data_IF_816163288596
#
_entry.id   IF_816163288596
#
_cell.length_a   1.000
_cell.length_b   1.000
_cell.length_c   1.000
_cell.angle_alpha   90.00
_cell.angle_beta   90.00
_cell.angle_gamma   90.00
#
_symmetry.space_group_name_H-M   'P 1'
#
loop_
_entity.id
_entity.type
_entity.pdbx_description
1 polymer ?
#
# COMPACT_ATOMS: atom_id res chain seq x y z
N UNK A 1 10.47 -17.41 1.04
CA UNK A 1 10.80 -16.39 1.63
C UNK A 1 9.39 -15.95 1.86
N UNK A 2 9.48 -14.84 3.31
CA UNK A 2 7.51 -14.63 3.52
C UNK A 2 7.42 -13.45 3.57
N UNK A 3 6.32 -13.04 3.12
CA UNK A 3 6.20 -10.97 3.69
C UNK A 3 5.17 -10.97 4.06
N UNK A 4 5.10 -10.76 5.49
CA UNK A 4 3.49 -10.22 6.40
C UNK A 4 3.60 -8.08 6.43
N UNK A 5 2.62 -7.70 6.34
CA UNK A 5 2.25 -6.86 6.45
C UNK A 5 0.60 -6.68 7.29
N UNK A 6 1.21 -6.29 8.74
CA UNK A 6 0.56 -5.84 9.92
C UNK A 6 -0.37 -4.73 9.86
N UNK A 7 -1.16 -4.17 10.44
CA UNK A 7 -1.77 -2.79 10.52
C UNK A 7 -2.32 -3.05 12.17
N UNK A 8 -1.97 -2.43 13.10
CA UNK A 8 -2.53 -2.05 14.56
C UNK A 8 -2.55 -3.81 15.19
N UNK A 9 -1.21 -4.62 15.01
CA UNK A 9 -1.24 -5.62 15.33
C UNK A 9 -2.12 -7.13 14.64
N UNK A 10 -2.56 -6.78 14.09
CA UNK A 10 -3.51 -7.95 12.80
C UNK A 10 -2.41 -7.91 11.26
N UNK A 11 -2.37 -9.22 10.80
CA UNK A 11 -2.33 -9.30 9.68
C UNK A 11 -3.11 -9.02 8.43
N UNK A 12 -2.66 -7.94 7.71
CA UNK A 12 -3.32 -7.63 6.48
C UNK A 12 -2.88 -7.95 5.49
N UNK A 13 -1.14 -8.55 4.99
CA UNK A 13 -1.21 -8.90 4.04
C UNK A 13 -0.25 -10.05 4.50
N UNK A 14 -0.23 -11.41 3.92
CA UNK A 14 0.34 -12.76 3.71
C UNK A 14 0.58 -13.03 2.87
N UNK A 15 2.44 -13.04 2.40
CA UNK A 15 3.01 -13.47 0.77
C UNK A 15 3.90 -14.81 1.06
N UNK A 16 3.16 -15.76 1.42
CA UNK A 16 3.91 -17.06 1.78
C UNK A 16 5.22 -17.68 0.41
N UNK A 17 5.18 -16.72 -0.96
CA UNK A 17 6.31 -17.47 -1.75
C UNK A 17 6.48 -16.26 -2.28
N UNK A 18 6.76 -15.24 -1.48
CA UNK A 18 7.48 -13.99 -1.92
C UNK A 18 8.20 -14.15 -3.33
N UNK A 19 9.23 -14.77 -3.17
CA UNK A 19 10.15 -15.03 -4.59
C UNK A 19 9.61 -15.20 -5.54
N UNK A 20 8.35 -15.26 -5.71
CA UNK A 20 7.26 -15.10 -7.32
C UNK A 20 6.25 -13.95 -7.11
N UNK A 21 6.51 -12.96 -6.33
CA UNK A 21 5.63 -11.59 -5.96
C UNK A 21 5.97 -10.58 -5.31
N UNK A 22 7.64 -10.74 -5.86
CA UNK A 22 8.43 -9.52 -5.29
C UNK A 22 7.70 -8.27 -5.14
N UNK A 23 7.18 -8.16 -6.42
CA UNK A 23 6.13 -6.67 -6.96
C UNK A 23 4.50 -7.46 -6.57
N UNK A 24 3.59 -6.29 -5.98
CA UNK A 24 2.30 -7.10 -6.18
C UNK A 24 1.70 -5.43 -5.21
N UNK A 25 -0.01 -5.86 -5.08
CA UNK A 25 -0.55 -5.31 -4.06
C UNK A 25 -1.94 -6.06 -3.79
N UNK A 26 -2.31 -5.54 -3.02
CA UNK A 26 -3.99 -6.30 -1.82
C UNK A 26 -4.74 -4.92 -1.17
N UNK A 27 -5.83 -5.21 -1.52
CA UNK A 27 -7.13 -4.00 -0.85
C UNK A 27 -7.05 -5.28 0.04
N UNK A 28 -7.18 -3.99 1.69
CA UNK A 28 -7.90 -4.87 3.03
C UNK A 28 -8.07 -3.80 3.45
N UNK A 29 -9.18 -4.50 4.11
CA UNK A 29 -10.29 -3.95 5.08
C UNK A 29 -10.31 -4.21 6.38
N UNK A 30 -10.59 -3.36 7.20
CA UNK A 30 -10.18 -3.51 8.97
C UNK A 30 -10.76 -1.93 9.74
N UNK A 31 -11.66 -2.70 10.38
CA UNK A 31 -13.18 -2.45 10.65
C UNK A 31 -13.63 -1.02 9.59
N UNK A 32 -13.75 -0.28 9.13
CA UNK A 32 -14.28 0.48 8.59
C UNK A 32 -13.67 1.23 7.38
N UNK A 33 -12.17 1.16 7.53
CA UNK A 33 -11.69 1.51 6.75
C UNK A 33 -11.39 0.96 5.79
N UNK A 34 -10.89 0.88 4.14
CA UNK A 34 -10.04 0.38 3.21
C UNK A 34 -8.99 0.99 2.66
N UNK A 35 -7.94 0.37 2.59
CA UNK A 35 -6.67 0.05 2.42
C UNK A 35 -6.02 -0.61 0.83
N UNK A 36 -5.50 0.13 -0.15
CA UNK A 36 -4.82 -1.06 -0.99
C UNK A 36 -3.17 -0.66 -0.66
N UNK A 37 -2.44 -1.45 -0.77
CA UNK A 37 -0.98 -1.83 0.24
C UNK A 37 -0.35 -2.30 -1.24
N UNK A 38 0.64 -1.56 -1.56
CA UNK A 38 1.46 -2.53 -2.84
C UNK A 38 3.00 -2.56 -2.39
N UNK A 39 3.82 -3.23 -2.62
CA UNK A 39 4.93 -3.54 -2.39
C UNK A 39 5.71 -3.89 -3.68
N UNK A 40 7.26 -3.38 -3.44
CA UNK A 40 8.20 -3.75 -4.40
C UNK A 40 9.36 -3.85 -3.42
N UNK A 41 9.79 -5.19 -3.55
CA UNK A 41 11.27 -5.42 -2.49
C UNK A 41 11.52 -5.95 -3.58
N UNK A 42 11.91 -6.30 -4.82
CA UNK A 42 12.79 -7.19 -5.51
C UNK A 42 14.04 -6.28 -5.85
N UNK A 43 14.53 -4.99 -5.51
CA UNK A 43 16.22 -4.45 -5.86
C UNK A 43 16.75 -4.15 -4.29
N UNK A 44 15.47 -4.93 -3.01
CA UNK A 44 16.01 -4.71 -2.09
C UNK A 44 16.46 -6.07 -1.59
N UNK A 45 16.00 -7.08 -2.27
CA UNK A 45 16.68 -8.71 -2.21
C UNK A 45 17.87 -8.75 -2.71
N UNK A 46 18.05 -8.30 -4.27
CA UNK A 46 19.04 -8.88 -5.08
C UNK A 46 19.66 -7.56 -6.17
N UNK A 47 20.00 -6.37 -5.19
CA UNK A 47 20.76 -5.39 -5.79
C UNK A 47 22.33 -5.23 -5.51
N UNK A 48 22.12 -6.16 -4.09
CA UNK A 48 23.70 -6.71 -3.83
C UNK A 48 24.40 -7.87 -4.68
N UNK A 49 23.83 -8.48 -5.31
CA UNK A 49 23.92 -9.77 -6.24
C UNK A 49 24.24 -8.85 -7.93
N UNK A 50 23.69 -7.69 -8.25
CA UNK A 50 24.14 -6.64 -9.52
C UNK A 50 25.04 -6.01 -9.08
N UNK A 51 25.85 -5.84 -7.55
CA UNK A 51 27.04 -4.74 -7.96
C UNK A 51 26.61 -3.36 -8.00
N UNK A 52 24.86 -2.94 -7.77
CA UNK A 52 24.38 -1.68 -7.48
C UNK A 52 24.50 -1.90 -5.74
N UNK A 53 24.75 -0.69 -5.43
CA UNK A 53 24.25 -0.36 -3.94
C UNK A 53 23.38 -0.84 -3.78
N UNK A 54 23.42 -0.72 -2.01
CA UNK A 54 21.84 -0.93 -1.17
C UNK A 54 20.66 0.10 -2.03
N UNK A 55 19.99 -0.71 -2.35
CA UNK A 55 18.26 -0.43 -3.01
C UNK A 55 17.29 -0.70 -1.49
N UNK A 56 16.77 0.46 -1.04
CA UNK A 56 15.14 0.29 -0.13
C UNK A 56 14.44 -0.59 -1.05
N UNK A 57 13.33 -0.74 -0.16
CA UNK A 57 11.92 -1.43 -0.20
C UNK A 57 11.20 -0.60 -0.32
N UNK A 58 10.22 -0.68 -1.31
CA UNK A 58 9.06 0.48 -1.12
C UNK A 58 7.59 -0.64 -1.03
N UNK A 59 7.02 0.44 -0.13
CA UNK A 59 5.31 0.10 0.05
C UNK A 59 5.04 1.25 0.24
N UNK A 60 3.98 0.97 -0.46
CA UNK A 60 2.81 2.39 -0.71
C UNK A 60 1.74 1.64 -0.16
N UNK A 61 1.07 3.04 1.21
CA UNK A 61 -0.66 2.79 1.65
C UNK A 61 -1.23 3.71 1.31
N UNK A 62 -2.54 3.81 0.30
CA UNK A 62 -3.23 4.09 -0.28
C UNK A 62 -4.50 3.87 0.27
N UNK A 63 -5.04 4.77 1.00
CA UNK A 63 -6.62 4.73 1.87
C UNK A 63 -7.80 4.62 0.80
N UNK A 64 -8.19 3.85 1.07
CA UNK A 64 -10.17 4.18 -0.22
C UNK A 64 -10.55 4.73 0.95
N UNK A 65 -11.30 5.97 0.75
CA UNK A 65 -11.99 7.25 0.94
C UNK A 65 -13.17 6.35 0.54
N UNK A 66 -13.58 5.52 1.51
CA UNK A 66 -15.48 5.34 1.58
C UNK A 66 -15.93 6.69 2.15
N UNK A 67 -16.82 7.01 1.44
CA UNK A 67 -17.28 8.59 1.55
C UNK A 67 -18.49 7.76 2.89
N UNK A 68 -17.92 8.65 4.17
CA UNK A 68 -18.68 7.95 5.54
C UNK A 68 -19.67 9.46 5.55
N UNK A 69 -20.98 9.33 4.27
CA UNK A 69 -21.74 9.88 4.43
C UNK A 69 -23.28 9.15 4.57
N UNK A 70 -23.47 8.62 5.91
CA UNK A 70 -24.49 8.45 6.51
C UNK A 70 -25.36 9.17 7.31
N UNK A 71 -25.39 10.56 6.74
CA UNK A 71 -26.25 11.56 7.15
C UNK A 71 -26.74 12.47 5.85
N UNK A 72 -27.92 11.89 5.62
CA UNK A 72 -28.08 12.59 3.86
C UNK A 72 -27.89 13.37 2.91
N UNK A 73 -27.07 12.69 2.16
CA UNK A 73 -27.74 13.43 0.63
C UNK A 73 -26.71 12.43 -0.69
N UNK A 74 -27.48 11.94 -1.33
CA UNK A 74 -26.58 11.01 -2.70
C UNK A 74 -25.79 11.64 -3.24
N UNK A 75 -24.51 11.34 -3.71
CA UNK A 75 -24.14 11.23 -5.13
C UNK A 75 -22.97 10.55 -5.44
N UNK A 76 -22.91 9.57 -6.24
CA UNK A 76 -21.85 8.53 -6.46
C UNK A 76 -20.65 9.23 -6.91
N UNK A 77 -19.53 9.51 -6.28
CA UNK A 77 -18.12 10.26 -7.18
C UNK A 77 -17.77 8.70 -7.47
N UNK A 78 -17.73 8.55 -8.66
CA UNK A 78 -16.99 8.19 -9.80
C UNK A 78 -17.29 8.80 -10.31
N UNK A 79 -16.64 10.25 -10.44
CA UNK A 79 -16.59 11.47 -12.09
C UNK A 79 -15.04 11.97 -11.21
N UNK A 80 -15.14 11.98 -12.90
CA UNK A 80 -14.00 12.96 -12.68
C UNK A 80 -14.73 14.51 -13.06
N UNK A 81 -14.35 15.23 -12.29
CA UNK A 81 -14.85 16.95 -12.63
C UNK A 81 -13.92 17.44 -11.72
N UNK A 82 -12.99 18.65 -12.73
CA UNK A 82 -12.46 19.70 -12.45
C UNK A 82 -12.97 20.14 -11.45
N UNK A 83 -12.17 20.17 -9.86
CA UNK A 83 -11.69 21.49 -8.64
C UNK A 83 -13.07 21.99 -7.88
N UNK A 84 -13.18 22.82 -6.90
CA UNK A 84 -11.80 22.52 -5.85
C UNK A 84 -12.66 22.00 -4.62
N UNK A 85 -11.77 21.45 -3.66
CA UNK A 85 -12.00 20.87 -2.25
C UNK A 85 -13.26 20.06 -2.53
N UNK A 86 -12.86 18.76 -1.60
CA UNK A 86 -11.72 18.36 -0.79
C UNK A 86 -11.12 17.21 -0.25
N UNK A 87 -11.74 16.09 -1.48
CA UNK A 87 -11.17 14.40 -1.41
C UNK A 87 -9.47 14.70 -1.10
N UNK A 88 -8.67 15.45 -0.53
CA UNK A 88 -7.39 14.84 -0.19
C UNK A 88 -7.27 13.22 -0.35
N UNK A 89 -7.18 12.45 -1.20
CA UNK A 89 -6.31 11.56 -1.15
C UNK A 89 -4.90 11.29 -0.46
N UNK A 90 -4.43 10.84 -0.06
CA UNK A 90 -2.89 10.75 0.33
C UNK A 90 -2.36 9.45 -0.02
N UNK A 91 -1.16 9.20 -0.46
CA UNK A 91 -0.37 7.97 -0.35
C UNK A 91 0.34 7.97 0.46
N UNK A 92 0.58 6.90 1.04
CA UNK A 92 2.21 7.20 2.22
C UNK A 92 3.00 6.48 1.48
N UNK A 93 4.46 6.83 1.51
CA UNK A 93 5.38 6.29 0.68
C UNK A 93 6.21 5.49 2.08
N UNK A 94 7.08 4.41 2.12
CA UNK A 94 7.97 3.89 3.31
C UNK A 94 8.74 3.26 2.53
N UNK A 95 9.95 3.70 2.57
CA UNK A 95 11.11 3.03 2.22
C UNK A 95 11.75 2.43 3.18
N UNK A 96 12.18 1.17 3.27
CA UNK A 96 12.35 0.43 3.77
C UNK A 96 14.61 0.01 3.38
N UNK A 97 15.63 0.24 4.47
CA UNK A 97 16.44 0.21 4.16
C UNK A 97 17.04 -1.44 4.57
N UNK A 98 17.63 -2.39 3.96
CA UNK A 98 18.95 -3.28 4.70
C UNK A 98 19.64 -2.67 5.76
N UNK A 99 19.75 -3.44 6.85
CA UNK A 99 20.33 -2.98 7.64
C UNK A 99 21.34 -4.25 7.69
N UNK A 100 23.11 -4.00 7.45
CA UNK A 100 23.91 -5.04 7.53
C UNK A 100 24.10 -6.04 9.11
#
# INVERSE_FOLDING_TARGET
MEMAIAIDGEEAVAVKHLQWKFRGNQSVTFGRAKVEVYWDVHDWLFAGAAGAGARPALFIFRPIVLSSASVGASTPLLAGVDGPAGASGFCLYLYAWKLD
#
